data_IF_444348520068
#
_entry.id   IF_444348520068
#
_cell.length_a   1.000
_cell.length_b   1.000
_cell.length_c   1.000
_cell.angle_alpha   90.00
_cell.angle_beta   90.00
_cell.angle_gamma   90.00
#
_symmetry.space_group_name_H-M   'P 1'
#
loop_
_entity.id
_entity.type
_entity.pdbx_description
1 polymer ?
#
# COMPACT_ATOMS: atom_id res chain seq x y z
N UNK A 1 15.26 1.70 3.41
CA UNK A 1 14.32 2.83 2.81
C UNK A 1 15.45 4.20 2.37
N UNK A 2 15.68 4.44 1.91
CA UNK A 2 16.48 5.56 2.13
C UNK A 2 15.53 6.83 2.03
N UNK A 3 16.51 7.92 2.08
CA UNK A 3 15.87 9.57 1.60
C UNK A 3 15.77 9.56 0.36
N UNK A 4 16.10 9.40 -0.41
CA UNK A 4 15.34 9.49 -1.27
C UNK A 4 14.55 8.33 -2.20
N UNK A 5 14.27 7.56 -1.70
CA UNK A 5 12.82 7.01 -1.54
C UNK A 5 11.69 7.56 -1.44
N UNK A 6 12.03 8.64 -0.12
CA UNK A 6 10.72 9.36 -0.28
C UNK A 6 10.43 9.90 -1.04
N UNK A 7 8.76 10.17 -1.07
CA UNK A 7 8.42 11.13 -2.40
C UNK A 7 8.20 12.87 -1.93
N UNK A 8 9.26 13.76 -2.55
CA UNK A 8 9.33 14.98 -2.19
C UNK A 8 9.93 15.04 -0.80
N UNK A 9 9.11 16.63 -0.17
CA UNK A 9 9.81 16.78 1.15
C UNK A 9 10.81 17.04 1.12
N UNK A 10 11.77 17.60 0.26
CA UNK A 10 13.22 17.84 0.50
C UNK A 10 13.68 18.56 1.81
N UNK A 11 13.18 19.64 1.63
CA UNK A 11 13.64 20.33 2.66
C UNK A 11 13.07 19.43 4.16
N UNK A 12 12.37 19.24 4.51
CA UNK A 12 12.45 18.53 5.89
C UNK A 12 13.36 17.39 5.51
N UNK A 13 13.75 16.49 4.81
CA UNK A 13 15.00 15.71 4.84
C UNK A 13 16.16 16.46 4.93
N UNK A 14 16.47 17.18 4.40
CA UNK A 14 17.78 18.53 4.77
C UNK A 14 17.74 19.06 5.93
N UNK A 15 16.62 19.10 6.70
CA UNK A 15 16.46 19.53 8.21
C UNK A 15 17.11 18.64 9.13
N UNK A 16 16.33 17.19 8.53
CA UNK A 16 17.13 15.93 9.67
C UNK A 16 18.24 15.47 9.13
N UNK A 17 18.63 15.91 8.02
CA UNK A 17 19.94 15.04 7.75
C UNK A 17 21.21 16.25 8.61
N UNK A 18 20.80 17.37 8.47
CA UNK A 18 21.34 18.48 9.00
C UNK A 18 21.58 18.36 10.50
N UNK A 19 20.65 17.78 11.06
CA UNK A 19 20.63 17.64 12.48
C UNK A 19 21.37 16.67 12.91
N UNK A 20 20.77 15.22 12.01
CA UNK A 20 22.10 14.18 12.35
C UNK A 20 23.33 14.19 12.34
N UNK A 21 23.90 14.74 11.00
CA UNK A 21 25.35 15.33 10.57
C UNK A 21 25.86 16.04 11.65
N UNK A 22 25.56 16.73 12.31
CA UNK A 22 26.01 17.86 13.41
C UNK A 22 26.07 17.35 14.72
N UNK A 23 25.76 16.51 14.82
CA UNK A 23 25.16 15.39 15.96
C UNK A 23 23.91 16.08 17.19
N UNK A 24 22.85 17.11 16.31
CA UNK A 24 22.58 17.60 17.55
C UNK A 24 21.01 17.49 17.13
N UNK A 25 20.68 16.02 16.57
CA UNK A 25 19.23 15.60 16.59
C UNK A 25 18.55 15.78 17.63
N UNK A 26 17.46 16.53 17.89
CA UNK A 26 16.63 16.22 18.98
C UNK A 26 15.93 15.00 19.37
N UNK A 27 16.07 14.75 20.75
CA UNK A 27 15.31 13.15 21.12
C UNK A 27 13.98 13.18 20.43
N UNK A 28 13.30 14.05 20.51
CA UNK A 28 11.51 13.66 20.05
C UNK A 28 11.42 14.44 19.26
N UNK A 29 11.43 13.66 17.69
CA UNK A 29 10.68 14.37 16.13
C UNK A 29 9.37 14.07 15.37
N UNK A 30 8.66 15.09 15.72
CA UNK A 30 7.22 14.69 15.59
C UNK A 30 6.73 14.66 13.54
N UNK A 31 6.90 14.26 12.92
CA UNK A 31 6.49 14.46 11.61
C UNK A 31 5.39 13.98 11.00
N UNK A 32 4.81 15.56 11.05
CA UNK A 32 2.71 15.65 10.95
C UNK A 32 2.68 16.34 9.45
N UNK A 33 1.60 16.32 9.00
CA UNK A 33 1.29 16.17 7.77
C UNK A 33 -0.33 15.75 7.90
N UNK A 34 -0.62 16.26 6.36
CA UNK A 34 -2.09 15.67 5.70
C UNK A 34 -1.77 13.95 5.33
N UNK A 35 -3.27 13.42 5.80
CA UNK A 35 -3.10 11.98 5.39
C UNK A 35 -2.57 12.04 3.83
N UNK A 36 -1.91 10.82 3.52
CA UNK A 36 -1.49 9.84 2.41
C UNK A 36 -0.18 11.22 1.76
N UNK A 37 0.76 11.71 3.02
CA UNK A 37 1.98 12.30 2.99
C UNK A 37 3.00 11.14 3.47
N UNK A 38 3.58 10.89 2.74
CA UNK A 38 4.65 9.86 3.46
C UNK A 38 5.76 10.06 4.63
N UNK A 39 5.17 10.06 5.58
CA UNK A 39 5.48 10.10 6.98
C UNK A 39 6.43 9.04 7.77
N UNK A 40 5.69 8.33 7.25
CA UNK A 40 6.38 6.45 8.15
C UNK A 40 7.83 6.73 7.72
N UNK A 41 7.69 6.72 5.70
CA UNK A 41 8.85 6.72 4.88
C UNK A 41 9.98 7.24 5.26
N UNK A 42 9.81 9.10 5.39
CA UNK A 42 10.80 9.55 6.00
C UNK A 42 11.05 9.31 7.53
N UNK A 43 10.41 9.05 8.52
CA UNK A 43 10.74 8.19 9.40
C UNK A 43 11.71 6.65 9.80
N UNK A 44 11.47 5.75 8.70
CA UNK A 44 12.16 4.63 8.62
C UNK A 44 13.42 4.90 7.46
N UNK A 45 13.32 5.86 7.08
CA UNK A 45 14.84 6.76 6.17
C UNK A 45 15.79 7.17 6.96
N UNK A 46 14.93 7.72 8.07
CA UNK A 46 16.07 8.71 9.33
C UNK A 46 16.68 7.94 10.04
N UNK A 47 15.91 6.18 10.73
CA UNK A 47 16.51 5.68 11.64
C UNK A 47 17.48 4.97 10.42
N UNK A 48 17.23 4.30 9.17
CA UNK A 48 18.48 3.95 8.69
C UNK A 48 19.59 5.27 8.42
N UNK A 49 19.39 6.56 8.43
CA UNK A 49 20.19 7.49 7.88
C UNK A 49 21.19 7.29 9.26
N UNK A 50 20.70 7.21 10.86
CA UNK A 50 21.21 7.44 12.35
C UNK A 50 21.80 6.20 12.18
N UNK A 51 21.52 5.26 11.72
CA UNK A 51 22.62 4.07 12.20
C UNK A 51 23.28 3.90 10.98
N UNK A 52 23.17 4.08 9.81
CA UNK A 52 23.74 4.40 8.76
C UNK A 52 25.54 4.00 9.51
N UNK A 53 26.58 3.41 9.06
CA UNK A 53 27.93 3.42 9.42
C UNK A 53 28.74 4.01 8.50
N UNK A 54 28.02 4.31 7.25
CA UNK A 54 28.83 4.63 5.93
C UNK A 54 27.95 5.93 4.79
N UNK A 55 27.63 6.45 5.62
CA UNK A 55 26.94 7.75 4.78
C UNK A 55 27.23 8.06 4.04
N UNK A 56 26.78 8.29 2.57
CA UNK A 56 27.15 8.82 0.80
C UNK A 56 26.12 9.64 0.28
N UNK A 57 26.71 10.45 -0.35
CA UNK A 57 25.74 11.97 -1.10
C UNK A 57 24.58 11.99 -0.22
N UNK A 58 24.91 12.35 1.06
CA UNK A 58 23.86 12.86 2.13
C UNK A 58 22.73 11.55 2.38
N UNK A 59 23.29 10.27 1.90
CA UNK A 59 21.90 9.85 2.18
C UNK A 59 22.21 7.65 2.69
N UNK A 60 21.97 7.26 3.54
CA UNK A 60 22.20 6.19 3.75
C UNK A 60 23.28 4.96 2.75
N UNK A 61 23.70 4.71 3.05
CA UNK A 61 24.76 3.65 2.05
C UNK A 61 23.57 2.15 1.34
N UNK A 62 22.97 2.21 2.07
CA UNK A 62 22.30 0.40 1.71
C UNK A 62 23.08 -0.91 1.93
N UNK A 63 24.44 -0.37 1.85
CA UNK A 63 24.93 -2.14 2.30
C UNK A 63 25.59 -1.91 3.88
N UNK A 64 26.05 -1.14 4.39
CA UNK A 64 26.30 -1.72 5.37
C UNK A 64 25.33 -2.82 6.16
N UNK A 65 25.74 -3.25 7.76
CA UNK A 65 25.17 -4.23 8.57
C UNK A 65 23.67 -3.75 8.78
N UNK A 66 24.25 -2.04 9.39
CA UNK A 66 22.90 -1.92 9.65
C UNK A 66 22.15 -1.20 9.09
N UNK A 67 22.16 -0.64 7.44
CA UNK A 67 21.35 -0.54 6.33
C UNK A 67 20.54 -1.83 6.00
N UNK A 68 21.17 -3.13 5.69
CA UNK A 68 20.70 -4.48 5.86
C UNK A 68 19.74 -4.98 6.61
N UNK A 69 19.66 -4.56 7.92
CA UNK A 69 19.19 -4.83 8.80
C UNK A 69 17.71 -4.00 9.03
N UNK A 70 18.11 -2.81 8.67
CA UNK A 70 16.87 -2.14 8.44
C UNK A 70 15.97 -2.23 7.16
N UNK A 71 16.94 -2.79 5.94
CA UNK A 71 15.87 -3.37 4.92
C UNK A 71 15.49 -4.70 5.20
N UNK A 72 15.39 -5.43 5.95
CA UNK A 72 14.90 -6.73 6.87
C UNK A 72 14.10 -6.41 7.57
N UNK A 73 13.58 -4.72 8.34
CA UNK A 73 13.01 -4.69 9.60
C UNK A 73 13.62 -5.39 10.59
N UNK A 74 14.62 -5.80 10.57
CA UNK A 74 15.33 -6.60 11.77
C UNK A 74 16.36 -5.49 12.91
N UNK A 75 16.65 -4.45 12.60
CA UNK A 75 17.00 -3.30 13.02
C UNK A 75 17.20 -3.85 14.80
N UNK A 76 18.27 -4.10 15.96
CA UNK A 76 18.27 -4.81 16.99
C UNK A 76 17.67 -3.49 17.63
N UNK A 77 18.48 -2.11 17.51
CA UNK A 77 18.04 -1.18 18.08
C UNK A 77 16.78 -0.09 17.51
N UNK A 78 16.06 -0.89 16.69
CA UNK A 78 15.26 -0.17 16.34
C UNK A 78 13.77 -0.77 16.67
N UNK A 79 12.46 0.22 17.19
CA UNK A 79 11.65 -0.28 18.05
C UNK A 79 10.76 0.21 16.83
N UNK A 80 9.35 -0.53 17.01
CA UNK A 80 8.12 0.02 16.07
C UNK A 80 6.58 0.24 17.18
N UNK A 81 6.11 1.51 17.17
CA UNK A 81 4.82 1.11 18.00
C UNK A 81 3.50 1.81 16.96
N UNK A 82 2.52 0.77 16.94
CA UNK A 82 1.03 1.11 16.13
C UNK A 82 0.13 1.03 16.71
N UNK A 83 -0.90 1.71 16.60
CA UNK A 83 -2.11 1.31 16.47
C UNK A 83 -2.78 -0.47 16.61
N UNK A 84 -3.13 -1.02 17.38
CA UNK A 84 -3.72 -2.24 17.58
C UNK A 84 -4.65 -2.44 18.10
N UNK A 85 -5.92 -4.09 17.44
CA UNK A 85 -6.80 -4.15 18.29
C UNK A 85 -6.92 -4.75 19.37
N UNK A 86 -7.90 -5.43 20.13
CA UNK A 86 -8.00 -5.82 21.24
C UNK A 86 -8.50 -7.46 20.55
N UNK A 87 -7.61 -8.73 20.61
CA UNK A 87 -8.50 -9.86 20.77
C UNK A 87 -8.68 -10.27 22.01
N UNK A 88 -9.98 -10.55 22.53
CA UNK A 88 -10.24 -10.45 23.61
C UNK A 88 -10.35 -10.02 24.92
N UNK A 89 -9.96 -10.23 26.27
CA UNK A 89 -9.66 -9.43 27.06
C UNK A 89 -8.15 -9.23 27.51
N UNK A 90 -7.58 -9.50 26.50
CA UNK A 90 -6.15 -9.09 26.70
C UNK A 90 -5.54 -7.66 26.63
N UNK A 91 -4.32 -7.50 27.05
CA UNK A 91 -3.53 -6.09 27.03
C UNK A 91 -2.60 -6.04 25.91
N UNK A 92 -3.12 -6.00 24.30
CA UNK A 92 -2.56 -6.05 23.61
C UNK A 92 -1.12 -5.07 23.51
N UNK A 93 0.24 -5.29 22.60
CA UNK A 93 1.10 -4.33 22.47
C UNK A 93 1.25 -4.56 20.70
N UNK A 94 1.99 -3.76 19.99
CA UNK A 94 2.38 -3.53 18.77
C UNK A 94 3.06 -4.82 18.15
N UNK A 95 3.68 -5.90 19.31
CA UNK A 95 4.49 -6.74 18.82
C UNK A 95 3.36 -7.61 18.65
N UNK A 96 2.72 -8.30 19.03
CA UNK A 96 1.53 -9.11 18.87
C UNK A 96 1.46 -9.14 17.56
N UNK A 97 1.41 -7.62 16.75
CA UNK A 97 0.94 -7.79 15.21
C UNK A 97 2.31 -7.73 14.37
N UNK A 98 3.49 -8.01 14.66
CA UNK A 98 4.76 -7.82 14.45
C UNK A 98 4.53 -8.59 12.92
N UNK A 99 4.02 -9.29 12.53
CA UNK A 99 4.04 -10.46 11.16
C UNK A 99 3.15 -9.32 10.29
N UNK A 100 2.27 -9.02 10.88
CA UNK A 100 1.24 -8.03 10.14
C UNK A 100 2.06 -6.87 9.34
N UNK A 101 2.62 -6.09 10.70
CA UNK A 101 3.20 -4.95 10.48
C UNK A 101 4.44 -5.28 9.64
N UNK A 102 5.19 -6.06 9.82
CA UNK A 102 6.47 -6.45 8.68
C UNK A 102 6.11 -6.57 7.05
N UNK A 103 4.36 -7.53 7.15
CA UNK A 103 3.65 -7.63 6.19
C UNK A 103 3.48 -5.71 5.46
N UNK A 104 3.12 -5.01 6.37
CA UNK A 104 2.46 -4.27 6.02
C UNK A 104 3.59 -2.73 5.44
N UNK A 105 4.70 -2.94 6.24
CA UNK A 105 5.80 -2.04 5.79
C UNK A 105 6.63 -2.54 4.25
N UNK A 106 6.34 -4.14 4.42
CA UNK A 106 6.93 -4.83 2.82
C UNK A 106 6.31 -4.12 1.54
N UNK A 107 4.97 -4.42 1.35
CA UNK A 107 4.49 -4.10 0.55
C UNK A 107 3.66 -2.79 0.90
N UNK A 108 3.92 -1.87 1.15
CA UNK A 108 3.84 -0.52 0.68
C UNK A 108 3.81 0.88 1.41
N UNK A 109 5.11 0.71 1.89
CA UNK A 109 5.44 1.81 3.16
C UNK A 109 5.56 2.97 2.93
N UNK A 110 5.26 3.33 1.72
CA UNK A 110 5.04 4.55 1.20
C UNK A 110 3.94 5.51 0.98
N UNK A 111 3.02 4.13 1.05
CA UNK A 111 1.84 4.83 1.10
C UNK A 111 0.69 5.21 2.39
N UNK A 112 1.20 4.47 3.24
CA UNK A 112 0.95 4.66 4.50
C UNK A 112 -0.17 4.38 4.58
N UNK A 113 -0.84 3.39 4.49
CA UNK A 113 -2.34 3.00 3.88
C UNK A 113 -3.35 2.63 5.22
N UNK A 114 -4.04 3.09 6.03
CA UNK A 114 -4.59 2.69 7.22
C UNK A 114 -5.24 1.94 6.98
N UNK A 115 -6.32 1.83 5.74
CA UNK A 115 -7.48 0.34 5.85
C UNK A 115 -7.07 -0.28 5.47
N UNK A 116 -5.42 -0.12 4.84
CA UNK A 116 -4.99 -1.89 4.93
C UNK A 116 -4.22 -2.38 6.19
N UNK A 117 -3.86 -0.84 6.62
CA UNK A 117 -3.41 -1.97 7.78
C UNK A 117 -4.64 -2.32 8.78
N UNK A 118 -5.67 -2.13 8.86
CA UNK A 118 -6.91 -2.54 9.50
C UNK A 118 -7.32 -4.08 9.12
N UNK A 119 -7.21 -3.80 7.56
CA UNK A 119 -7.60 -5.62 6.78
C UNK A 119 -6.38 -6.02 7.08
N UNK A 120 -5.40 -5.98 7.15
CA UNK A 120 -4.06 -6.78 8.21
C UNK A 120 -4.36 -7.66 9.17
N UNK A 121 -4.80 -6.77 10.23
CA UNK A 121 -4.99 -6.74 11.57
C UNK A 121 -6.41 -7.78 11.97
N UNK A 122 -7.69 -7.84 10.55
CA UNK A 122 -8.92 -8.78 10.57
C UNK A 122 -9.94 -7.94 11.38
N UNK A 123 -9.95 -6.80 11.41
CA UNK A 123 -11.27 -6.08 11.60
C UNK A 123 -11.18 -4.30 11.18
N UNK A 124 -11.88 -4.11 10.21
CA UNK A 124 -12.39 -3.72 9.00
C UNK A 124 -13.28 -2.55 10.12
N UNK A 125 -13.94 -2.84 11.05
CA UNK A 125 -15.28 -2.01 12.33
C UNK A 125 -14.47 -1.26 13.28
N UNK A 126 -13.08 -2.29 13.74
CA UNK A 126 -12.66 -1.47 14.65
C UNK A 126 -11.92 -0.33 14.91
N UNK A 127 -11.51 0.32 15.88
CA UNK A 127 -11.03 1.62 16.05
C UNK A 127 -9.69 0.98 17.43
N UNK A 128 -8.44 0.67 16.22
CA UNK A 128 -7.17 0.66 16.67
C UNK A 128 -6.44 1.95 17.61
N UNK A 129 -5.73 1.46 18.72
CA UNK A 129 -5.20 2.36 19.30
C UNK A 129 -4.18 1.68 20.18
N UNK A 130 -3.00 2.84 20.77
CA UNK A 130 -2.24 2.25 21.08
C UNK A 130 -1.98 2.61 22.34
N UNK A 131 -2.13 1.56 23.10
CA UNK A 131 -2.94 1.23 24.32
C UNK A 131 -1.80 1.46 25.29
N UNK A 132 -1.90 1.43 26.99
CA UNK A 132 -1.13 2.34 28.05
C UNK A 132 -0.48 0.63 28.16
N UNK A 133 -0.66 -0.82 28.03
CA UNK A 133 0.18 -1.79 28.00
C UNK A 133 1.28 -1.50 27.13
N UNK A 134 1.35 -0.79 25.79
CA UNK A 134 2.27 -0.33 24.93
C UNK A 134 3.49 0.61 25.50
N UNK A 135 2.89 1.47 26.45
CA UNK A 135 3.57 2.14 27.04
C UNK A 135 4.89 1.56 28.04
N UNK A 136 4.02 0.41 28.91
CA UNK A 136 5.16 -0.14 29.89
C UNK A 136 6.38 -1.29 28.85
N UNK A 137 5.53 -1.67 27.56
CA UNK A 137 6.99 -2.11 26.51
C UNK A 137 8.06 -1.63 26.27
N UNK A 138 7.45 -0.04 25.88
CA UNK A 138 8.45 1.04 25.18
C UNK A 138 9.41 0.89 26.12
N UNK A 139 8.81 1.59 27.38
CA UNK A 139 9.67 2.21 28.58
C UNK A 139 11.06 0.66 28.98
N UNK A 140 10.33 -0.16 28.92
CA UNK A 140 11.36 -1.40 29.14
C UNK A 140 12.22 -1.55 27.91
N UNK A 141 11.93 -0.90 26.72
CA UNK A 141 13.00 -1.20 26.07
C UNK A 141 14.13 -0.03 25.51
N UNK A 142 13.26 0.96 25.84
CA UNK A 142 14.30 2.43 25.99
C UNK A 142 15.01 2.28 26.91
N UNK A 143 14.68 1.91 28.46
CA UNK A 143 15.63 1.15 29.37
C UNK A 143 16.67 0.75 29.18
N UNK A 144 17.03 -0.24 28.30
CA UNK A 144 18.12 -1.10 27.89
C UNK A 144 19.08 -0.12 27.17
N UNK A 145 20.64 -0.98 27.70
CA UNK A 145 21.48 0.16 26.80
C UNK A 145 20.86 -0.50 25.45
N UNK A 146 22.05 0.70 23.97
CA UNK A 146 21.88 0.03 22.77
C UNK A 146 22.61 -1.36 22.58
N UNK A 147 22.51 -2.03 21.37
CA UNK A 147 23.32 -2.82 21.51
C UNK A 147 24.05 -3.18 20.15
N UNK A 148 23.85 -2.42 19.15
CA UNK A 148 24.68 -2.31 17.74
C UNK A 148 24.80 -0.78 17.77
N UNK A 149 24.03 0.02 17.76
CA UNK A 149 24.38 1.48 17.27
C UNK A 149 24.09 2.41 18.22
N UNK A 150 24.77 3.65 17.86
CA UNK A 150 24.92 4.94 19.11
C UNK A 150 23.40 4.75 19.64
N UNK A 151 22.79 5.15 18.90
CA UNK A 151 21.35 5.73 19.19
C UNK A 151 19.71 4.21 19.45
N UNK A 152 19.32 4.30 20.22
CA UNK A 152 17.89 3.68 20.27
C UNK A 152 16.92 4.20 19.49
N UNK A 153 16.25 3.69 18.46
CA UNK A 153 14.88 4.53 17.91
C UNK A 153 13.66 4.14 18.18
N UNK A 154 12.94 4.77 18.55
CA UNK A 154 11.45 4.36 18.48
C UNK A 154 10.80 5.45 17.28
N UNK A 155 10.43 4.17 16.46
CA UNK A 155 9.45 4.66 15.34
C UNK A 155 7.42 4.19 15.77
N UNK A 156 6.88 5.57 16.04
CA UNK A 156 5.55 5.56 16.47
C UNK A 156 5.04 5.99 15.67
N UNK A 157 4.06 4.99 15.00
CA UNK A 157 3.04 5.05 13.50
C UNK A 157 1.82 5.92 14.29
N UNK A 158 1.06 6.99 13.84
CA UNK A 158 -0.36 7.14 14.09
C UNK A 158 -0.19 7.43 15.43
N UNK A 159 0.67 8.35 15.69
CA UNK A 159 1.19 8.93 17.59
C UNK A 159 -0.26 9.68 18.40
N UNK A 160 -1.14 10.12 17.37
CA UNK A 160 -2.43 10.44 17.81
C UNK A 160 -3.15 9.60 17.95
N UNK A 161 -3.00 8.57 17.95
CA UNK A 161 -3.94 7.09 18.23
C UNK A 161 -3.75 6.19 19.47
N UNK A 162 -2.44 7.07 20.31
CA UNK A 162 -2.42 7.24 21.68
C UNK A 162 -3.85 7.48 22.54
N UNK A 163 -3.59 6.18 23.22
CA UNK A 163 -4.71 6.45 24.33
C UNK A 163 -4.23 7.46 25.76
N UNK A 164 -5.15 7.80 26.56
CA UNK A 164 -4.92 9.15 27.39
C UNK A 164 -3.43 8.37 28.39
N UNK A 165 -3.71 6.95 28.89
CA UNK A 165 -3.15 6.36 29.97
C UNK A 165 -1.54 6.15 28.96
N UNK A 166 -1.40 5.64 27.86
CA UNK A 166 -0.47 5.72 27.31
C UNK A 166 0.55 6.93 27.11
N UNK A 167 -0.19 7.51 26.83
CA UNK A 167 0.37 9.75 26.32
C UNK A 167 1.05 9.55 27.90
N UNK A 168 0.42 9.67 28.50
CA UNK A 168 0.76 10.04 30.38
C UNK A 168 2.11 9.39 30.76
N UNK A 169 1.98 7.93 30.51
CA UNK A 169 3.07 7.17 31.28
C UNK A 169 4.47 7.49 30.28
N UNK A 170 4.60 7.29 28.90
CA UNK A 170 5.66 8.12 27.91
C UNK A 170 6.24 9.33 28.13
N UNK A 171 5.23 10.56 28.84
CA UNK A 171 5.06 11.66 28.92
C UNK A 171 6.79 11.72 29.86
N UNK A 172 7.10 11.25 30.98
CA UNK A 172 8.44 11.25 31.52
C UNK A 172 9.74 10.70 30.43
N UNK A 173 9.39 9.75 30.05
CA UNK A 173 10.09 9.41 28.88
C UNK A 173 10.83 10.32 27.90
N UNK A 174 9.42 10.95 27.43
CA UNK A 174 10.13 12.15 26.62
C UNK A 174 10.78 13.30 27.52
N UNK A 175 10.29 13.59 28.35
CA UNK A 175 10.95 14.69 29.20
C UNK A 175 12.24 14.62 29.90
N UNK A 176 12.55 13.31 29.99
CA UNK A 176 13.79 12.88 30.40
C UNK A 176 14.36 11.74 29.75
N UNK A 177 14.39 11.76 28.52
CA UNK A 177 15.04 10.79 27.64
C UNK A 177 16.58 10.14 27.73
N UNK A 178 16.90 8.84 28.03
CA UNK A 178 18.31 8.56 27.97
C UNK A 178 18.86 9.73 27.07
N UNK A 179 20.28 10.21 27.21
CA UNK A 179 21.44 10.45 25.99
C UNK A 179 20.98 9.65 24.45
N UNK A 180 20.57 8.55 24.51
CA UNK A 180 21.10 7.55 23.24
C UNK A 180 20.06 7.23 22.50
N UNK A 181 18.62 7.57 23.22
CA UNK A 181 16.88 7.44 22.75
C UNK A 181 16.34 8.66 21.89
N UNK A 182 15.82 7.85 20.76
CA UNK A 182 15.41 8.98 19.60
C UNK A 182 13.91 8.47 19.48
N UNK A 183 13.16 9.43 19.42
CA UNK A 183 11.46 8.82 19.45
C UNK A 183 10.97 9.90 18.07
N UNK A 184 10.87 9.42 17.16
CA UNK A 184 10.43 9.46 15.85
C UNK A 184 9.11 9.01 15.84
N UNK A 185 7.79 10.32 16.24
CA UNK A 185 6.18 9.88 16.16
C UNK A 185 6.39 10.85 14.68
N UNK A 186 4.92 10.13 13.90
CA UNK A 186 4.39 10.41 13.32
C UNK A 186 2.87 10.14 13.26
N UNK A 187 2.45 11.76 13.02
CA UNK A 187 0.71 11.65 13.03
C UNK A 187 0.00 12.04 11.65
N UNK A 188 -1.69 12.18 11.51
CA UNK A 188 -2.21 12.87 10.57
C UNK A 188 -2.45 14.07 11.39
N UNK A 189 -2.53 13.83 12.51
CA UNK A 189 -3.71 15.23 13.32
C UNK A 189 -2.66 15.35 14.39
N UNK A 190 -2.34 16.39 14.38
CA UNK A 190 -1.08 16.78 15.68
C UNK A 190 -1.75 17.44 16.51
N UNK A 191 -2.95 17.97 16.25
CA UNK A 191 -3.77 18.60 17.12
C UNK A 191 -4.75 17.58 18.27
N UNK A 192 -4.11 16.29 18.08
CA UNK A 192 -4.72 15.06 18.82
C UNK A 192 -4.33 14.63 19.90
N UNK A 193 -2.77 15.05 19.78
CA UNK A 193 -1.44 14.91 20.53
C UNK A 193 -1.63 15.37 21.30
N UNK A 194 -1.16 15.12 22.93
CA UNK A 194 -1.34 16.16 24.11
C UNK A 194 -0.27 17.17 24.47
N UNK A 195 -0.91 18.16 24.60
CA UNK A 195 -0.24 19.37 24.27
C UNK A 195 1.61 19.46 24.85
N UNK A 196 1.39 18.53 26.15
CA UNK A 196 2.49 18.55 26.85
C UNK A 196 3.74 17.85 26.00
N UNK A 197 3.17 16.25 25.13
CA UNK A 197 3.93 15.51 24.48
C UNK A 197 4.57 16.91 23.00
N UNK A 198 3.52 17.04 22.96
CA UNK A 198 3.92 18.45 21.48
C UNK A 198 4.62 19.55 21.64
N UNK A 199 4.86 19.83 23.17
CA UNK A 199 4.97 21.02 23.78
C UNK A 199 7.02 20.60 23.62
N UNK A 200 7.15 19.68 23.47
CA UNK A 200 8.47 18.78 24.11
C UNK A 200 9.06 17.84 22.60
N UNK A 201 8.72 18.12 21.82
CA UNK A 201 8.72 17.66 19.99
C UNK A 201 9.08 18.61 19.45
N UNK A 202 10.58 18.41 18.76
CA UNK A 202 10.90 19.23 17.24
C UNK A 202 9.73 18.61 16.42
N UNK A 203 8.92 19.64 16.00
CA UNK A 203 8.20 19.66 14.96
C UNK A 203 8.62 19.54 13.41
N UNK A 204 8.32 18.86 12.23
CA UNK A 204 8.70 18.86 10.83
C UNK A 204 7.45 18.47 10.50
N UNK A 205 7.13 19.26 9.67
CA UNK A 205 5.93 19.42 9.03
C UNK A 205 6.26 19.07 7.35
N UNK A 206 5.63 18.20 7.27
CA UNK A 206 5.50 17.37 5.78
C UNK A 206 4.15 18.08 4.85
N UNK A 207 4.70 18.29 3.81
CA UNK A 207 3.34 18.86 2.72
C UNK A 207 3.44 17.72 1.91
N UNK A 208 2.36 17.98 0.77
CA UNK A 208 2.17 16.90 -0.18
C UNK A 208 2.90 17.23 -1.33
N UNK A 209 3.52 16.35 -2.10
CA UNK A 209 4.42 16.05 -2.73
C UNK A 209 3.63 16.74 -3.78
N UNK A 210 3.91 17.15 -4.95
CA UNK A 210 3.86 17.82 -6.33
C UNK A 210 3.23 16.37 -6.69
N UNK A 211 2.56 16.92 -7.71
CA UNK A 211 1.78 15.31 -9.27
C UNK A 211 2.89 15.21 -10.05
N UNK A 212 4.26 15.50 -10.07
CA UNK A 212 5.16 15.43 -10.99
C UNK A 212 6.22 14.66 -10.29
N UNK A 213 6.48 14.87 -8.58
CA UNK A 213 7.31 14.13 -7.90
C UNK A 213 6.49 12.46 -7.95
N UNK A 214 5.78 12.57 -7.39
CA UNK A 214 4.41 11.35 -7.52
C UNK A 214 4.70 10.52 -9.25
N UNK A 215 4.59 11.37 -9.88
CA UNK A 215 4.81 10.44 -11.53
C UNK A 215 5.98 9.86 -11.65
N UNK A 216 6.88 10.63 -11.28
CA UNK A 216 8.57 10.34 -11.53
C UNK A 216 9.18 9.59 -10.92
N UNK A 217 8.05 8.96 -9.24
CA UNK A 217 8.28 8.21 -8.50
C UNK A 217 7.34 6.58 -9.24
N UNK A 218 6.52 6.96 -9.72
CA UNK A 218 5.39 5.71 -10.07
C UNK A 218 6.37 5.49 -11.50
N UNK A 219 6.93 6.00 -12.29
CA UNK A 219 7.67 5.90 -13.68
C UNK A 219 9.17 4.66 -13.41
N UNK A 220 9.67 5.64 -12.26
CA UNK A 220 10.74 4.80 -12.01
C UNK A 220 10.87 3.44 -10.96
N UNK A 221 9.50 3.29 -10.23
CA UNK A 221 9.67 2.25 -9.94
C UNK A 221 8.22 1.67 -10.32
N UNK A 222 7.54 1.43 -11.54
CA UNK A 222 6.64 0.59 -11.94
C UNK A 222 7.39 0.47 -13.78
N UNK A 223 6.51 -0.07 -14.55
CA UNK A 223 7.05 0.20 -15.92
C UNK A 223 6.18 0.39 -16.87
N UNK A 224 5.82 1.69 -16.52
CA UNK A 224 4.75 2.49 -16.52
C UNK A 224 5.42 3.97 -17.60
N UNK A 225 4.67 4.37 -18.22
CA UNK A 225 5.34 5.54 -19.47
C UNK A 225 5.41 6.74 -18.51
N UNK A 226 6.11 7.75 -18.80
CA UNK A 226 5.53 8.78 -17.76
C UNK A 226 4.63 9.62 -17.88
N UNK A 227 3.78 9.65 -19.31
CA UNK A 227 2.48 10.42 -19.66
C UNK A 227 1.46 9.82 -18.64
N UNK A 228 1.47 8.03 -18.58
CA UNK A 228 0.50 6.96 -17.17
C UNK A 228 0.48 7.19 -16.27
N UNK A 229 1.73 7.51 -15.71
CA UNK A 229 2.21 7.87 -14.85
C UNK A 229 1.64 9.20 -13.96
N UNK A 230 1.92 10.34 -14.60
CA UNK A 230 1.33 11.23 -14.61
C UNK A 230 -0.29 10.98 -14.63
N UNK A 231 -0.76 10.47 -15.86
CA UNK A 231 -2.59 10.58 -15.22
C UNK A 231 -3.21 9.58 -14.15
N UNK A 232 -2.17 8.64 -13.48
CA UNK A 232 -2.45 8.08 -11.93
C UNK A 232 -2.34 9.12 -10.81
N UNK A 233 -1.51 10.45 -11.20
CA UNK A 233 -1.10 10.67 -10.15
C UNK A 233 -1.59 12.10 -9.68
N UNK A 234 -2.42 12.76 -11.20
CA UNK A 234 -3.07 13.69 -11.17
C UNK A 234 -4.60 13.36 -10.26
N UNK A 235 -5.42 12.39 -10.13
CA UNK A 235 -6.53 12.54 -9.86
C UNK A 235 -6.09 12.36 -7.95
N UNK A 236 -4.71 12.42 -7.63
CA UNK A 236 -4.50 12.07 -5.76
C UNK A 236 -3.85 13.52 -5.70
N UNK A 237 -4.38 14.54 -6.18
CA UNK A 237 -3.84 15.81 -5.75
C UNK A 237 -2.89 15.85 -4.49
N UNK A 238 -1.43 15.44 -4.84
CA UNK A 238 -0.30 14.86 -4.15
C UNK A 238 -0.57 14.38 -2.96
N UNK A 239 -1.90 13.17 -2.90
CA UNK A 239 -1.68 12.43 -1.56
C UNK A 239 -1.16 11.11 -2.41
N UNK A 240 -0.14 10.69 -1.98
CA UNK A 240 0.75 9.22 -2.47
C UNK A 240 -0.14 7.94 -2.02
N UNK A 241 -0.70 7.96 -1.14
CA UNK A 241 -1.42 6.87 -0.97
C UNK A 241 -2.77 6.61 -2.04
N UNK A 242 -3.37 7.39 -2.43
CA UNK A 242 -4.57 7.76 -3.54
C UNK A 242 -3.70 7.41 -5.09
N UNK A 243 -2.44 7.81 -4.95
CA UNK A 243 -2.08 7.79 -6.54
C UNK A 243 -1.40 6.52 -6.47
N UNK A 244 -1.09 5.71 -5.71
CA UNK A 244 -0.67 4.21 -4.96
C UNK A 244 -1.33 3.63 -5.82
N UNK A 245 -2.48 3.69 -4.58
CA UNK A 245 -4.13 2.91 -5.36
C UNK A 245 -4.31 3.18 -6.58
N UNK A 246 -4.55 4.29 -7.26
CA UNK A 246 -4.66 4.07 -8.84
C UNK A 246 -3.13 3.35 -9.55
N UNK A 247 -2.49 3.52 -9.13
CA UNK A 247 -1.37 2.56 -9.93
C UNK A 247 -1.55 1.13 -9.65
N UNK A 248 -2.15 0.64 -8.49
CA UNK A 248 -2.65 -0.91 -8.39
C UNK A 248 -3.62 -1.45 -9.14
N UNK A 249 -5.01 -0.20 -9.15
CA UNK A 249 -5.93 -0.69 -9.57
C UNK A 249 -5.58 -0.63 -11.62
N UNK A 250 -4.64 0.51 -12.05
CA UNK A 250 -3.99 0.42 -13.32
C UNK A 250 -3.99 -1.50 -13.52
N UNK A 251 -2.70 -1.31 -12.67
CA UNK A 251 -1.73 -2.55 -12.86
C UNK A 251 -2.99 -3.93 -12.87
N UNK A 252 -3.91 -4.05 -12.06
CA UNK A 252 -4.73 -5.03 -12.19
C UNK A 252 -5.34 -4.85 -13.32
N UNK A 253 -6.13 -3.64 -13.48
CA UNK A 253 -6.73 -3.72 -15.15
C UNK A 253 -5.60 -4.08 -16.39
N UNK A 254 -5.01 -3.35 -16.66
CA UNK A 254 -4.41 -4.22 -17.90
C UNK A 254 -4.08 -5.76 -17.41
N UNK A 255 -3.31 -6.20 -16.34
CA UNK A 255 -3.35 -7.67 -16.24
C UNK A 255 -4.82 -8.50 -16.47
N UNK A 256 -6.18 -7.62 -15.94
CA UNK A 256 -7.32 -8.28 -16.23
C UNK A 256 -7.47 -8.37 -17.89
N UNK A 257 -7.24 -7.02 -18.53
CA UNK A 257 -7.26 -7.34 -20.21
C UNK A 257 -6.75 -8.38 -20.59
N UNK A 258 -5.49 -8.48 -19.96
CA UNK A 258 -4.48 -10.43 -20.81
C UNK A 258 -5.19 -10.75 -20.54
N UNK A 259 -5.97 -11.33 -19.86
CA UNK A 259 -6.40 -12.32 -19.43
C UNK A 259 -7.54 -12.77 -20.26
N UNK A 260 -8.21 -11.19 -20.02
CA UNK A 260 -9.65 -11.61 -21.22
C UNK A 260 -9.46 -11.62 -22.72
N UNK A 261 -8.20 -10.69 -22.93
CA UNK A 261 -7.79 -11.28 -24.02
C UNK A 261 -7.65 -12.96 -24.51
N UNK A 262 -6.27 -12.91 -23.30
CA UNK A 262 -6.08 -14.87 -23.59
C UNK A 262 -7.32 -15.53 -23.71
N UNK A 263 -8.44 -15.29 -22.73
CA UNK A 263 -9.89 -16.18 -22.68
C UNK A 263 -10.37 -16.30 -24.20
N UNK A 264 -10.45 -14.90 -24.69
CA UNK A 264 -11.73 -15.06 -26.08
C UNK A 264 -10.49 -15.75 -27.04
N UNK A 265 -9.47 -15.02 -26.93
CA UNK A 265 -8.53 -15.94 -28.54
C UNK A 265 -8.15 -17.33 -28.25
N UNK A 266 -8.43 -17.59 -27.25
CA UNK A 266 -8.22 -19.30 -26.47
C UNK A 266 -9.84 -20.03 -26.67
N UNK A 267 -10.94 -18.88 -26.50
CA UNK A 267 -12.17 -19.94 -26.88
C UNK A 267 -12.67 -19.60 -28.35
N UNK A 268 -11.87 -18.64 -28.97
CA UNK A 268 -11.91 -18.77 -30.85
C UNK A 268 -11.50 -19.53 -31.17
N UNK A 269 -10.20 -20.31 -30.93
CA UNK A 269 -9.57 -21.62 -31.14
C UNK A 269 -10.01 -22.67 -30.80
N UNK A 270 -10.99 -22.60 -29.96
CA UNK A 270 -11.06 -23.89 -29.30
C UNK A 270 -10.13 -24.85 -28.25
N UNK A 271 -8.89 -24.10 -28.41
CA UNK A 271 -8.00 -24.65 -27.38
C UNK A 271 -8.15 -25.16 -25.95
N UNK A 272 -8.82 -26.37 -25.69
CA UNK A 272 -10.18 -26.88 -24.52
C UNK A 272 -8.37 -27.51 -23.51
N UNK A 273 -7.30 -27.43 -24.03
CA UNK A 273 -6.46 -27.82 -23.01
C UNK A 273 -5.72 -26.44 -22.43
N UNK A 274 -5.99 -25.61 -23.31
CA UNK A 274 -5.20 -24.43 -22.84
C UNK A 274 -6.17 -23.10 -21.99
N UNK A 275 -7.23 -23.54 -22.44
CA UNK A 275 -8.41 -23.11 -21.46
C UNK A 275 -8.75 -23.61 -20.36
N UNK A 276 -7.94 -24.99 -20.04
CA UNK A 276 -8.29 -25.90 -18.57
C UNK A 276 -7.08 -24.91 -18.03
N UNK A 277 -5.53 -24.29 -18.87
CA UNK A 277 -4.65 -24.07 -17.64
C UNK A 277 -4.73 -22.87 -17.32
N UNK A 278 -5.85 -22.28 -18.35
CA UNK A 278 -6.07 -20.53 -18.02
C UNK A 278 -6.69 -20.40 -17.07
N UNK A 279 -7.75 -21.46 -16.98
CA UNK A 279 -8.98 -21.32 -15.90
C UNK A 279 -8.46 -21.59 -14.54
N UNK A 280 -7.54 -22.29 -14.14
CA UNK A 280 -6.86 -23.19 -13.25
C UNK A 280 -6.01 -21.91 -12.64
N UNK A 281 -5.04 -20.73 -13.27
CA UNK A 281 -4.57 -19.56 -13.71
C UNK A 281 -5.14 -18.68 -12.86
N UNK A 282 -6.34 -18.48 -13.13
CA UNK A 282 -7.36 -17.64 -12.45
C UNK A 282 -8.21 -18.21 -11.04
N UNK A 283 -7.82 -19.25 -10.82
CA UNK A 283 -9.01 -20.14 -10.19
C UNK A 283 -8.04 -19.58 -8.72
N UNK A 284 -6.53 -19.53 -9.09
CA UNK A 284 -5.51 -19.58 -8.11
C UNK A 284 -5.62 -17.70 -7.27
N UNK A 285 -6.71 -17.03 -7.98
CA UNK A 285 -6.93 -15.45 -7.23
C UNK A 285 -7.40 -16.11 -6.08
N UNK A 286 -7.27 -14.66 -5.14
CA UNK A 286 -8.29 -14.72 -4.31
C UNK A 286 -9.63 -14.66 -4.45
N UNK A 287 -10.76 -14.87 -3.84
CA UNK A 287 -11.98 -14.60 -4.36
C UNK A 287 -12.61 -13.16 -4.74
N UNK A 288 -12.18 -12.04 -3.88
CA UNK A 288 -12.14 -10.76 -4.41
C UNK A 288 -11.76 -10.87 -5.99
N UNK A 289 -10.90 -11.03 -6.15
CA UNK A 289 -9.80 -10.61 -7.17
C UNK A 289 -10.84 -11.23 -8.62
N UNK A 290 -11.23 -12.70 -8.00
CA UNK A 290 -11.71 -13.50 -9.40
C UNK A 290 -13.10 -13.08 -9.34
N UNK A 291 -13.83 -12.10 -8.49
CA UNK A 291 -15.07 -11.52 -8.75
C UNK A 291 -15.22 -10.23 -9.70
N UNK A 292 -13.71 -9.16 -9.62
CA UNK A 292 -13.09 -7.88 -9.73
C UNK A 292 -12.75 -8.27 -11.60
N UNK A 293 -12.12 -9.42 -11.61
CA UNK A 293 -12.01 -10.19 -12.90
C UNK A 293 -12.96 -10.61 -13.87
N UNK A 294 -14.14 -11.14 -13.38
CA UNK A 294 -15.53 -11.44 -14.12
C UNK A 294 -16.39 -9.87 -14.12
N UNK A 295 -16.45 -9.84 -13.37
CA UNK A 295 -16.99 -8.12 -13.77
C UNK A 295 -16.39 -7.38 -14.78
N UNK A 296 -14.85 -6.84 -14.54
CA UNK A 296 -13.91 -6.75 -15.64
C UNK A 296 -14.20 -7.22 -17.01
N UNK A 297 -14.31 -8.68 -17.00
CA UNK A 297 -15.30 -9.51 -18.33
C UNK A 297 -16.32 -9.17 -19.44
N UNK A 298 -17.33 -8.57 -18.03
CA UNK A 298 -18.50 -8.40 -18.82
C UNK A 298 -18.76 -7.05 -18.62
N UNK A 299 -17.41 -6.38 -18.35
CA UNK A 299 -17.67 -4.57 -18.65
C UNK A 299 -17.14 -4.83 -20.09
N UNK A 300 -15.90 -5.46 -20.59
CA UNK A 300 -15.40 -5.36 -21.86
C UNK A 300 -16.07 -5.86 -22.67
N UNK A 301 -17.09 -6.87 -22.29
CA UNK A 301 -18.24 -7.63 -23.51
C UNK A 301 -19.05 -6.24 -23.66
N UNK A 302 -19.61 -5.46 -22.84
CA UNK A 302 -20.75 -4.46 -23.27
C UNK A 302 -19.90 -3.28 -23.83
N UNK A 303 -18.72 -3.23 -23.69
CA UNK A 303 -17.75 -2.19 -24.40
C UNK A 303 -17.55 -2.26 -25.53
N UNK A 304 -17.36 -3.80 -26.18
CA UNK A 304 -16.96 -4.43 -27.08
C UNK A 304 -18.30 -4.25 -28.02
N UNK A 305 -19.88 -4.49 -27.52
CA UNK A 305 -20.92 -4.09 -27.99
C UNK A 305 -21.35 -2.82 -28.55
N UNK A 306 -21.10 -1.80 -27.46
CA UNK A 306 -21.20 -0.65 -27.30
C UNK A 306 -20.41 0.22 -29.08
N UNK A 307 -19.09 -0.48 -28.91
CA UNK A 307 -18.58 -0.19 -30.03
C UNK A 307 -19.19 -0.20 -31.42
N UNK A 308 -19.89 -1.45 -31.59
CA UNK A 308 -20.38 -1.79 -32.76
C UNK A 308 -21.78 -1.01 -33.09
N UNK A 309 -22.01 -0.14 -32.21
CA UNK A 309 -23.37 0.50 -31.91
C UNK A 309 -22.52 2.10 -32.72
N UNK A 310 -21.88 2.04 -32.76
CA UNK A 310 -21.23 3.21 -33.05
C UNK A 310 -21.35 4.19 -32.57
N UNK A 311 -21.97 4.42 -31.15
CA UNK A 311 -21.67 4.93 -29.37
C UNK A 311 -20.71 5.63 -28.97
N UNK A 312 -19.86 6.59 -29.92
CA UNK A 312 -18.48 6.54 -29.01
C UNK A 312 -19.00 7.34 -27.31
N UNK A 313 -19.58 7.79 -27.40
CA UNK A 313 -20.15 9.04 -26.38
C UNK A 313 -20.29 7.95 -25.07
N UNK A 314 -20.25 6.69 -25.43
CA UNK A 314 -21.43 5.87 -24.37
C UNK A 314 -20.07 4.70 -24.34
N UNK A 315 -19.22 4.91 -24.81
CA UNK A 315 -17.74 3.72 -24.39
C UNK A 315 -16.87 4.77 -23.74
N UNK A 316 -16.31 3.75 -23.20
CA UNK A 316 -14.90 3.56 -21.53
C UNK A 316 -14.25 2.96 -21.61
N UNK A 317 -14.06 3.15 -22.84
CA UNK A 317 -12.54 2.17 -22.92
C UNK A 317 -11.02 3.04 -22.63
N UNK A 318 -10.13 1.98 -22.49
CA UNK A 318 -8.40 2.65 -22.47
C UNK A 318 -7.95 2.57 -23.51
N UNK A 319 -6.73 3.49 -23.96
CA UNK A 319 -5.95 2.95 -25.10
C UNK A 319 -5.98 1.43 -25.58
N UNK A 320 -5.72 0.88 -24.83
CA UNK A 320 -5.07 -1.00 -25.44
C UNK A 320 -6.57 -1.29 -25.10
N UNK A 321 -7.09 -1.04 -24.59
CA UNK A 321 -8.65 -1.86 -24.74
C UNK A 321 -9.39 -1.66 -25.89
N UNK A 322 -9.40 -0.22 -26.62
CA UNK A 322 -9.58 0.20 -27.50
C UNK A 322 -9.01 -0.10 -28.61
N UNK A 323 -7.64 -0.87 -29.07
CA UNK A 323 -6.83 -0.93 -29.74
C UNK A 323 -7.30 -2.67 -30.01
N UNK A 324 -8.02 -3.57 -29.34
CA UNK A 324 -8.49 -4.52 -29.03
C UNK A 324 -10.04 -4.96 -29.36
N UNK A 325 -10.07 -3.88 -29.39
CA UNK A 325 -11.82 -3.86 -29.73
C UNK A 325 -12.29 -3.31 -31.16
N UNK A 326 -11.41 -2.77 -31.65
CA UNK A 326 -10.56 -2.71 -33.40
C UNK A 326 -11.19 -4.10 -33.96
N UNK A 327 -10.75 -5.33 -33.70
CA UNK A 327 -10.52 -6.19 -33.98
C UNK A 327 -11.58 -7.55 -33.52
N UNK A 328 -11.95 -7.29 -31.88
CA UNK A 328 -12.77 -8.29 -31.42
C UNK A 328 -13.87 -7.78 -31.70
N UNK A 329 -14.22 -6.95 -31.47
CA UNK A 329 -16.35 -6.25 -31.13
C UNK A 329 -16.57 -6.93 -32.22
N UNK A 330 -16.23 -7.29 -33.57
CA UNK A 330 -16.97 -7.84 -34.73
C UNK A 330 -17.41 -9.49 -34.10
N UNK A 331 -17.28 -10.24 -33.00
CA UNK A 331 -17.63 -11.21 -32.16
C UNK A 331 -18.78 -11.07 -31.47
N UNK A 332 -18.80 -10.14 -31.03
CA UNK A 332 -20.04 -9.46 -30.07
C UNK A 332 -21.09 -8.92 -30.88
N UNK A 333 -22.44 -9.71 -30.54
CA UNK A 333 -23.23 -9.20 -31.57
C UNK A 333 -24.84 -9.77 -30.55
N UNK A 334 -26.31 -9.08 -30.95
CA UNK A 334 -27.29 -8.78 -30.65
C UNK A 334 -27.87 -10.32 -29.88
N UNK A 335 -26.92 -11.55 -30.50
CA UNK A 335 -27.81 -13.26 -29.90
C UNK A 335 -26.65 -13.50 -28.88
N UNK A 336 -25.37 -13.48 -28.96
CA UNK A 336 -24.64 -13.45 -27.98
C UNK A 336 -24.28 -12.50 -26.62
N UNK A 337 -24.18 -11.13 -26.77
CA UNK A 337 -24.06 -10.27 -25.55
C UNK A 337 -24.64 -10.51 -24.22
N UNK A 338 -26.10 -10.50 -24.66
CA UNK A 338 -26.84 -10.83 -23.11
C UNK A 338 -26.34 -11.81 -22.57
N UNK A 339 -26.26 -12.93 -23.56
CA UNK A 339 -26.17 -14.54 -22.81
C UNK A 339 -24.22 -15.02 -22.20
N UNK A 340 -22.92 -13.55 -22.42
CA UNK A 340 -21.99 -13.78 -22.06
C UNK A 340 -22.18 -12.83 -20.94
N UNK A 341 -22.65 -11.69 -20.88
CA UNK A 341 -23.17 -10.69 -19.76
C UNK A 341 -23.36 -11.74 -18.80
N UNK A 342 -24.63 -12.19 -19.13
CA UNK A 342 -25.31 -13.29 -17.74
C UNK A 342 -24.21 -14.39 -17.55
N UNK A 343 -23.49 -14.77 -18.26
CA UNK A 343 -22.56 -16.05 -17.84
C UNK A 343 -21.70 -15.59 -17.17
N UNK A 344 -21.12 -14.41 -17.46
CA UNK A 344 -19.84 -13.67 -16.20
C UNK A 344 -20.36 -12.97 -14.78
N UNK A 345 -21.37 -12.60 -15.03
CA UNK A 345 -22.29 -12.96 -13.76
C UNK A 345 -22.92 -13.17 -12.58
N UNK A 346 -23.41 -14.39 -13.25
CA UNK A 346 -23.70 -15.61 -12.55
C UNK A 346 -22.38 -16.48 -12.13
N UNK A 347 -21.11 -16.10 -12.85
CA UNK A 347 -19.98 -16.65 -11.96
C UNK A 347 -19.86 -15.99 -10.84
N UNK A 348 -19.84 -14.35 -11.04
CA UNK A 348 -19.19 -13.83 -10.10
C UNK A 348 -20.32 -13.91 -8.98
N UNK A 349 -21.03 -14.13 -9.07
CA UNK A 349 -22.40 -14.33 -8.07
C UNK A 349 -22.28 -15.92 -7.17
N UNK A 350 -21.58 -17.02 -8.25
CA UNK A 350 -21.15 -18.46 -7.65
C UNK A 350 -19.96 -18.32 -7.05
N UNK A 351 -18.72 -17.67 -7.36
CA UNK A 351 -17.67 -17.43 -6.64
C UNK A 351 -18.21 -16.84 -5.75
N UNK A 352 -18.75 -15.71 -5.37
CA UNK A 352 -19.12 -14.81 -3.93
C UNK A 352 -19.89 -15.82 -2.96
N UNK A 353 -20.72 -17.08 -3.63
CA UNK A 353 -21.66 -17.96 -2.83
C UNK A 353 -20.69 -19.12 -2.09
N UNK A 354 -19.36 -18.59 -2.52
CA UNK A 354 -18.47 -20.21 -2.00
C UNK A 354 -18.28 -21.36 -3.33
N UNK A 355 -18.81 -20.95 -4.63
CA UNK A 355 -18.77 -22.19 -5.27
C UNK A 355 -17.42 -22.33 -5.65
N UNK A 356 -16.83 -23.29 -6.08
CA UNK A 356 -15.77 -23.96 -6.69
C UNK A 356 -15.34 -23.02 -7.34
N UNK A 357 -14.35 -22.05 -7.73
CA UNK A 357 -13.91 -21.31 -8.42
C UNK A 357 -12.91 -21.96 -9.91
N UNK A 358 -12.37 -23.21 -10.01
CA UNK A 358 -12.06 -23.92 -10.84
C UNK A 358 -13.01 -24.49 -11.95
N UNK A 359 -14.36 -25.22 -11.08
CA UNK A 359 -15.40 -25.81 -12.21
C UNK A 359 -16.01 -24.63 -12.71
N UNK A 360 -16.29 -23.11 -11.95
CA UNK A 360 -16.83 -22.14 -11.95
C UNK A 360 -16.04 -21.52 -13.81
N UNK A 361 -14.64 -21.58 -13.59
CA UNK A 361 -14.11 -20.89 -14.59
C UNK A 361 -13.62 -21.29 -15.80
N UNK A 362 -13.63 -23.11 -16.05
CA UNK A 362 -13.81 -23.70 -16.92
C UNK A 362 -14.86 -23.88 -17.68
N UNK A 363 -15.69 -24.11 -16.49
CA UNK A 363 -17.52 -23.90 -17.28
C UNK A 363 -17.41 -22.66 -18.54
N UNK A 364 -17.11 -21.47 -17.45
CA UNK A 364 -17.34 -19.78 -18.23
C UNK A 364 -16.46 -20.19 -19.98
N UNK A 365 -15.42 -20.70 -19.21
CA UNK A 365 -14.69 -20.67 -20.81
C UNK A 365 -14.87 -21.62 -21.65
N UNK A 366 -15.73 -22.91 -21.91
CA UNK A 366 -16.35 -23.44 -22.42
C UNK A 366 -17.76 -22.66 -22.63
N UNK A 367 -18.29 -22.21 -22.14
CA UNK A 367 -19.60 -21.55 -22.43
C UNK A 367 -18.85 -20.92 -23.57
N UNK A 368 -18.09 -19.34 -23.01
CA UNK A 368 -17.69 -18.48 -24.13
C UNK A 368 -16.86 -19.15 -25.33
N UNK A 369 -16.35 -20.02 -25.67
CA UNK A 369 -16.05 -20.94 -26.77
C UNK A 369 -17.56 -21.44 -27.69
N UNK A 370 -19.01 -21.56 -27.08
CA UNK A 370 -19.63 -21.57 -27.64
C UNK A 370 -20.48 -20.67 -28.31
N UNK A 371 -20.44 -19.43 -27.63
CA UNK A 371 -20.84 -17.97 -27.71
C UNK A 371 -20.27 -17.33 -28.61
N UNK A 372 -19.04 -17.12 -28.58
CA UNK A 372 -18.39 -15.98 -29.78
C UNK A 372 -18.36 -17.04 -31.01
N UNK A 373 -18.71 -17.54 -31.24
CA UNK A 373 -18.70 -18.38 -32.96
C UNK A 373 -20.14 -18.61 -33.67
N UNK A 374 -20.75 -18.17 -32.63
CA UNK A 374 -22.13 -17.78 -33.62
C UNK A 374 -22.27 -16.78 -34.39
#
# INVERSE_FOLDING_TARGET
MKFRDVIGNERAIEQIRRMIDSGNIAHALLLHGEPGVPKLALALATAQYLHCTNRTGGDSCGMCPACLQHQSLNHADTFFSYPVIKKGNEKPVSEDFDREWKKFLSEGVIAEDYERWLSLIGNENAQPIIYASESDNIVRKMSLSAYTAKHKVLIMWQADKMNKDCSNKLLKLIEEPDPDCIFLLTTDNPKAILPTIFSRTQRIELRKPSTQQIADYIARNGDISPDEALAMAAPADGNVMLAMRNMDHSSETHHFHDQFVSLMRLAYMRDIAALKVWSEGIADYKREKAQRFLNYAARMVRENYIYNLHMPKLNYETQDEAQFSKNFARFINEENVERLLKLFDDAARDIRGNGNAKIILFDIAIKTTILIKK
#
